data_IF_517935772858
#
_entry.id   IF_517935772858
#
_cell.length_a   1.000
_cell.length_b   1.000
_cell.length_c   1.000
_cell.angle_alpha   90.00
_cell.angle_beta   90.00
_cell.angle_gamma   90.00
#
_symmetry.space_group_name_H-M   'P 1'
#
loop_
_entity.id
_entity.type
_entity.pdbx_description
1 polymer ?
#
# COMPACT_ATOMS: atom_id res chain seq x y z
N UNK A 1 -4.09 -8.02 16.28
CA UNK A 1 -4.56 -8.26 14.67
C UNK A 1 -6.23 -7.15 15.15
N UNK A 2 -6.21 -6.04 14.17
CA UNK A 2 -7.08 -4.85 14.57
C UNK A 2 -8.58 -5.58 13.77
N UNK A 3 -8.00 -6.57 12.73
CA UNK A 3 -9.31 -6.79 12.10
C UNK A 3 -10.04 -8.37 12.38
N UNK A 4 -9.68 -8.57 13.66
CA UNK A 4 -10.79 -9.83 13.48
C UNK A 4 -11.29 -9.49 15.17
N UNK A 5 -12.33 -8.91 14.95
CA UNK A 5 -13.15 -8.58 16.70
C UNK A 5 -14.28 -9.91 16.73
N UNK A 6 -15.14 -10.34 15.45
CA UNK A 6 -16.02 -10.47 14.95
C UNK A 6 -16.49 -11.65 13.44
N UNK A 7 -17.35 -12.34 13.92
CA UNK A 7 -17.34 -13.24 12.02
C UNK A 7 -17.53 -12.34 11.06
N UNK A 8 -17.97 -11.29 11.19
CA UNK A 8 -18.74 -10.12 10.08
C UNK A 8 -17.48 -9.28 9.81
N UNK A 9 -16.79 -8.81 10.35
CA UNK A 9 -15.33 -7.75 10.33
C UNK A 9 -14.56 -8.73 9.78
N UNK A 10 -14.43 -9.71 10.05
CA UNK A 10 -13.11 -10.71 9.31
C UNK A 10 -13.55 -11.39 7.97
N UNK A 11 -15.22 -11.72 8.09
CA UNK A 11 -15.73 -11.47 6.66
C UNK A 11 -15.26 -9.69 5.81
N UNK A 12 -15.76 -9.65 6.22
CA UNK A 12 -15.39 -7.89 5.82
C UNK A 12 -14.05 -7.73 5.38
N UNK A 13 -13.45 -7.72 5.97
CA UNK A 13 -12.15 -7.63 5.68
C UNK A 13 -10.90 -8.94 4.29
N UNK A 14 -11.24 -10.08 5.03
CA UNK A 14 -11.18 -10.68 3.90
C UNK A 14 -11.89 -10.94 2.37
N UNK A 15 -13.11 -10.47 2.27
CA UNK A 15 -13.45 -9.68 1.03
C UNK A 15 -12.77 -8.56 0.08
N UNK A 16 -12.67 -7.42 1.37
CA UNK A 16 -11.65 -6.44 0.70
C UNK A 16 -10.48 -6.54 0.37
N UNK A 17 -9.48 -7.29 1.41
CA UNK A 17 -8.17 -8.43 0.70
C UNK A 17 -8.34 -8.64 -0.51
N UNK A 18 -9.43 -9.55 -0.76
CA UNK A 18 -9.44 -10.19 -2.11
C UNK A 18 -9.21 -9.02 -3.12
N UNK A 19 -10.41 -8.08 -3.13
CA UNK A 19 -10.65 -7.38 -4.20
C UNK A 19 -9.27 -6.53 -4.53
N UNK A 20 -8.38 -5.73 -3.30
CA UNK A 20 -7.28 -5.39 -3.49
C UNK A 20 -6.01 -6.14 -4.43
N UNK A 21 -6.26 -7.47 -3.90
CA UNK A 21 -5.43 -8.45 -4.57
C UNK A 21 -6.04 -8.78 -5.96
N UNK A 22 -7.06 -8.73 -6.44
CA UNK A 22 -7.11 -8.72 -7.70
C UNK A 22 -6.78 -7.41 -8.51
N UNK A 23 -7.26 -6.62 -7.76
CA UNK A 23 -7.05 -5.17 -8.26
C UNK A 23 -5.57 -4.87 -8.79
N UNK A 24 -4.69 -5.34 -7.65
CA UNK A 24 -3.55 -5.47 -8.23
C UNK A 24 -2.44 -6.72 -9.02
N UNK A 25 -3.61 -7.55 -9.27
CA UNK A 25 -3.09 -8.33 -10.24
C UNK A 25 -2.42 -9.45 -9.95
N UNK A 26 -2.69 -10.02 -8.59
CA UNK A 26 -2.15 -11.17 -7.68
C UNK A 26 -3.29 -11.78 -8.28
N UNK A 27 -2.46 -13.29 -8.79
CA UNK A 27 -3.72 -14.68 -9.08
C UNK A 27 -4.25 -15.23 -7.86
N UNK A 28 -5.23 -15.51 -7.86
CA UNK A 28 -5.95 -16.00 -6.60
C UNK A 28 -5.20 -17.18 -6.31
N UNK A 29 -4.89 -18.21 -6.97
CA UNK A 29 -4.30 -19.25 -6.52
C UNK A 29 -2.72 -18.76 -5.62
N UNK A 30 -2.27 -17.85 -6.08
CA UNK A 30 -1.30 -17.10 -4.86
C UNK A 30 -1.86 -16.58 -4.05
N UNK A 31 -2.94 -16.24 -3.30
CA UNK A 31 -3.17 -15.53 -2.03
C UNK A 31 -2.68 -16.55 -0.61
N UNK A 32 -2.95 -17.68 -1.17
CA UNK A 32 -2.92 -18.30 -0.12
C UNK A 32 -1.20 -18.76 0.06
N UNK A 33 -0.15 -18.62 -0.69
CA UNK A 33 1.31 -18.70 -0.54
C UNK A 33 2.00 -18.18 0.12
N UNK A 34 3.23 -18.08 0.61
CA UNK A 34 3.69 -18.34 1.15
C UNK A 34 4.30 -16.56 0.83
N UNK A 35 4.70 -15.50 1.49
CA UNK A 35 4.97 -14.24 0.92
C UNK A 35 6.67 -14.45 0.16
N UNK A 36 7.51 -15.63 0.47
CA UNK A 36 8.64 -15.63 0.43
C UNK A 36 8.57 -16.49 -0.80
N UNK A 37 7.14 -16.65 -1.75
CA UNK A 37 7.77 -17.66 -2.85
C UNK A 37 7.43 -16.95 -4.14
N UNK A 38 7.45 -15.48 -3.44
CA UNK A 38 6.67 -14.44 -4.81
C UNK A 38 8.05 -13.55 -5.02
N UNK A 39 7.83 -13.12 -5.96
CA UNK A 39 9.10 -12.15 -6.76
C UNK A 39 8.58 -10.82 -5.85
N UNK A 40 9.50 -9.75 -6.00
CA UNK A 40 9.86 -8.56 -5.45
C UNK A 40 8.40 -7.56 -5.66
N UNK A 41 7.83 -7.39 -6.49
CA UNK A 41 7.07 -6.93 -6.90
C UNK A 41 5.56 -7.56 -6.57
N UNK A 42 5.67 -8.53 -6.41
CA UNK A 42 4.28 -9.60 -5.97
C UNK A 42 4.55 -9.43 -4.59
N UNK A 43 5.26 -9.72 -3.89
CA UNK A 43 5.32 -9.04 -2.31
C UNK A 43 5.04 -8.17 -2.21
N UNK A 44 5.67 -6.96 -2.83
CA UNK A 44 5.09 -5.52 -2.04
C UNK A 44 3.80 -5.15 -3.05
N UNK A 45 3.19 -6.08 -3.88
CA UNK A 45 1.94 -5.48 -4.38
C UNK A 45 0.79 -6.49 -2.97
N UNK A 46 1.24 -7.77 -2.54
CA UNK A 46 0.52 -8.65 -1.63
C UNK A 46 0.59 -7.11 -0.37
N UNK A 47 1.39 -6.85 0.11
CA UNK A 47 1.84 -5.87 1.30
C UNK A 47 0.99 -4.93 1.20
N UNK A 48 1.10 -4.60 0.15
CA UNK A 48 0.24 -3.19 -0.25
C UNK A 48 -1.39 -3.42 -0.09
N UNK A 49 -1.75 -4.70 -0.57
CA UNK A 49 -3.01 -4.75 -0.39
C UNK A 49 -3.59 -5.16 1.47
N UNK A 50 -2.46 -5.51 1.95
CA UNK A 50 -2.68 -5.94 3.02
C UNK A 50 -2.85 -4.57 4.34
N UNK A 51 -2.06 -3.84 3.63
CA UNK A 51 -2.50 -2.35 4.16
C UNK A 51 -3.54 -1.76 4.18
N UNK A 52 -3.53 -2.05 2.76
CA UNK A 52 -5.09 -1.43 2.49
C UNK A 52 -6.38 -1.75 2.76
N UNK A 53 -6.37 -3.22 2.86
CA UNK A 53 -7.71 -3.99 3.29
C UNK A 53 -7.82 -3.31 4.70
N UNK A 54 -7.39 -2.74 5.53
CA UNK A 54 -7.65 -2.34 6.88
C UNK A 54 -8.08 -0.60 6.94
N UNK A 55 -9.19 -0.05 8.12
CA UNK A 55 -9.52 1.30 7.86
C UNK A 55 -8.34 2.11 8.96
N UNK A 56 -7.44 1.87 8.47
CA UNK A 56 -6.58 2.94 9.35
C UNK A 56 -6.78 4.46 9.46
N UNK A 57 -6.75 4.82 10.60
CA UNK A 57 -6.97 6.77 10.10
C UNK A 57 -5.95 7.25 9.80
N UNK A 58 -4.43 6.80 10.32
CA UNK A 58 -3.02 7.04 9.56
C UNK A 58 -2.65 5.88 9.02
N UNK A 59 -2.23 5.92 7.51
CA UNK A 59 -1.83 5.18 6.87
C UNK A 59 0.29 5.57 6.49
N UNK A 60 1.36 4.29 7.09
CA UNK A 60 2.72 4.91 6.59
C UNK A 60 2.76 4.05 5.47
N UNK A 61 3.66 4.59 4.26
CA UNK A 61 3.56 3.87 3.24
C UNK A 61 5.61 4.23 3.08
N UNK A 62 6.13 3.29 3.00
CA UNK A 62 7.71 3.54 2.83
C UNK A 62 8.13 2.64 1.05
N UNK A 63 7.98 3.53 0.29
CA UNK A 63 8.61 3.23 -1.09
C UNK A 63 7.21 2.43 -2.09
N UNK A 64 6.49 2.70 -1.89
CA UNK A 64 5.16 1.40 -2.04
C UNK A 64 5.09 1.09 -3.58
N UNK A 65 5.65 1.45 -4.49
CA UNK A 65 5.60 1.31 -5.59
C UNK A 65 7.17 1.12 -6.28
N UNK A 66 8.04 1.26 -5.06
CA UNK A 66 9.40 0.82 -5.95
C UNK A 66 9.73 -0.38 -7.06
N UNK A 67 9.56 -1.82 -6.46
CA UNK A 67 9.22 -2.96 -7.43
C UNK A 67 8.48 -3.35 -8.37
N UNK A 68 7.57 -1.59 -9.20
CA UNK A 68 5.81 -2.09 -9.96
C UNK A 68 6.42 -1.67 -10.73
N UNK A 69 5.79 -2.40 -11.89
CA UNK A 69 5.50 -1.57 -13.53
C UNK A 69 4.45 -0.19 -13.52
N UNK A 70 4.87 -0.36 -14.73
CA UNK A 70 3.93 1.20 -14.81
C UNK A 70 2.18 1.05 -14.48
N UNK A 71 2.04 -0.06 -14.73
CA UNK A 71 0.86 -0.36 -14.84
C UNK A 71 0.01 -0.79 -13.57
N UNK A 72 1.09 -1.57 -12.66
CA UNK A 72 0.61 -1.69 -10.89
C UNK A 72 0.90 -0.36 -10.07
N UNK A 73 2.24 0.75 -10.72
CA UNK A 73 2.09 1.75 -10.06
C UNK A 73 0.97 2.71 -10.19
N UNK A 74 0.03 3.01 -11.62
CA UNK A 74 -0.58 3.56 -11.01
C UNK A 74 -1.82 3.22 -10.42
N UNK A 75 -1.75 1.96 -10.23
CA UNK A 75 -3.16 1.20 -9.69
C UNK A 75 -2.94 1.72 -8.13
N UNK A 76 -1.48 1.57 -7.50
CA UNK A 76 -1.58 2.31 -6.38
C UNK A 76 -1.63 3.44 -6.10
N UNK A 77 -1.18 5.24 -7.00
CA UNK A 77 -1.74 5.98 -6.76
C UNK A 77 -2.91 6.31 -6.76
N UNK A 78 -3.76 5.23 -7.53
CA UNK A 78 -5.12 5.27 -7.25
C UNK A 78 -5.79 4.80 -6.23
N UNK A 79 -5.05 4.03 -5.48
CA UNK A 79 -5.67 3.54 -4.29
C UNK A 79 -5.48 4.68 -3.53
N UNK A 80 -3.96 5.34 -3.37
CA UNK A 80 -3.87 5.99 -2.53
C UNK A 80 -4.44 7.49 -2.90
N UNK A 81 -4.66 7.84 -3.76
CA UNK A 81 -5.70 8.37 -3.53
C UNK A 81 -7.25 8.83 -3.26
N UNK A 82 -7.59 7.51 -3.63
CA UNK A 82 -9.07 6.91 -3.00
C UNK A 82 -8.87 7.05 -1.51
N UNK A 83 -7.95 6.32 -0.75
CA UNK A 83 -7.68 6.55 0.55
C UNK A 83 -7.65 8.08 1.21
N UNK A 84 -7.42 8.92 0.28
CA UNK A 84 -6.86 10.20 0.64
C UNK A 84 -8.33 10.80 0.97
N UNK A 85 -9.01 10.42 -0.48
CA UNK A 85 -10.56 11.10 -0.25
C UNK A 85 -11.80 10.67 0.61
N UNK A 86 -11.19 9.43 1.04
CA UNK A 86 -12.02 8.61 2.41
C UNK A 86 -11.71 9.56 3.56
N UNK A 87 -10.61 10.10 3.85
CA UNK A 87 -10.62 10.80 4.95
C UNK A 87 -9.17 10.24 5.42
N UNK A 88 -8.37 9.41 5.15
CA UNK A 88 -7.36 8.40 6.13
C UNK A 88 -6.10 9.74 5.78
N UNK A 89 -5.34 9.76 6.59
CA UNK A 89 -3.99 10.51 6.30
C UNK A 89 -3.28 9.57 6.12
N UNK A 90 -2.08 10.12 5.35
CA UNK A 90 -1.08 9.11 4.75
C UNK A 90 0.34 9.83 4.55
N UNK A 91 1.10 8.92 5.26
CA UNK A 91 2.57 9.79 5.56
C UNK A 91 2.98 8.65 4.60
N UNK A 92 4.13 9.32 3.29
CA UNK A 92 4.40 8.12 2.58
C UNK A 92 6.49 8.96 2.45
N UNK A 93 6.81 7.91 2.01
CA UNK A 93 8.34 8.06 1.42
C UNK A 93 8.86 7.90 0.10
N UNK A 94 8.49 8.36 -1.43
CA UNK A 94 8.55 8.29 -2.27
C UNK A 94 10.14 8.62 -3.20
N UNK A 95 10.51 8.03 -3.28
CA UNK A 95 12.24 8.15 -4.14
C UNK A 95 10.83 8.41 -5.60
N UNK A 96 10.30 7.73 -5.78
CA UNK A 96 9.69 8.00 -7.75
C UNK A 96 9.08 9.55 -7.58
N UNK A 97 9.54 10.23 -8.54
CA UNK A 97 9.16 11.91 -8.49
C UNK A 97 7.53 11.81 -8.98
N UNK A 98 7.65 11.07 -9.67
CA UNK A 98 5.96 11.11 -10.78
C UNK A 98 4.93 10.51 -10.11
N UNK A 99 4.98 9.60 -8.76
CA UNK A 99 4.42 9.09 -8.02
C UNK A 99 4.26 10.43 -6.54
N UNK A 100 5.05 10.56 -6.17
CA UNK A 100 5.03 11.63 -5.20
C UNK A 100 4.48 12.76 -5.93
N UNK A 101 4.84 13.05 -6.58
CA UNK A 101 3.55 14.64 -7.14
C UNK A 101 2.40 14.51 -7.24
N UNK A 102 2.55 12.67 -7.88
CA UNK A 102 0.79 12.64 -8.03
C UNK A 102 -0.20 12.29 -6.99
N UNK A 103 0.77 11.88 -6.03
CA UNK A 103 -0.23 11.56 -4.41
C UNK A 103 0.05 12.87 -3.47
N UNK A 104 1.28 13.97 -3.67
CA UNK A 104 1.56 14.56 -2.52
C UNK A 104 0.69 15.48 -2.31
N UNK A 105 -0.14 15.94 -0.91
CA UNK A 105 -0.28 17.42 -0.79
C UNK A 105 0.62 18.44 -0.01
N UNK A 106 1.67 17.95 0.37
CA UNK A 106 2.78 18.23 1.03
C UNK A 106 3.87 17.99 1.07
N UNK A 107 5.04 18.07 0.71
CA UNK A 107 6.20 17.48 1.70
C UNK A 107 7.26 18.16 2.38
N UNK A 108 7.47 17.17 3.04
CA UNK A 108 8.54 17.36 4.58
C UNK A 108 9.65 17.49 4.13
N UNK A 109 10.95 18.16 4.03
CA UNK A 109 12.02 17.79 3.72
C UNK A 109 13.15 17.37 5.00
N UNK A 110 13.50 16.14 4.88
CA UNK A 110 14.44 15.96 6.33
C UNK A 110 15.98 15.84 5.59
N UNK A 111 16.43 16.59 6.46
CA UNK A 111 17.51 16.48 6.65
C UNK A 111 18.58 16.30 7.26
N UNK A 112 19.61 15.65 6.79
CA UNK A 112 20.86 14.65 7.12
C UNK A 112 21.76 15.75 8.58
N UNK A 113 22.08 15.42 10.18
CA UNK A 113 22.59 15.94 10.79
C UNK A 113 24.02 15.24 10.43
N UNK A 114 24.33 14.17 9.94
CA UNK A 114 25.53 13.59 10.39
C UNK A 114 26.31 13.97 9.92
N UNK A 115 26.16 14.93 8.82
CA UNK A 115 27.86 15.62 7.97
C UNK A 115 28.21 17.14 8.98
N UNK A 116 27.42 16.93 9.95
CA UNK A 116 27.90 18.56 10.56
C UNK A 116 28.45 18.59 12.10
N UNK A 117 28.62 16.12 12.28
CA UNK A 117 29.12 15.43 13.44
C UNK A 117 30.66 15.52 13.01
#
# INVERSE_FOLDING_TARGET
EPLITDGAAESGARQRAGELLRRLRIPEPFWSLAPATFSGGEQQRVNIARGFAVDFPILLLDEPTAALDDTNRQTVVDMIRERKEAGTAIIGIFHDESVRDAVADRRLRIESNRKAA
#
